data_IF_327941994236
#
_entry.id   IF_327941994236
#
_cell.length_a   1.000
_cell.length_b   1.000
_cell.length_c   1.000
_cell.angle_alpha   90.00
_cell.angle_beta   90.00
_cell.angle_gamma   90.00
#
_symmetry.space_group_name_H-M   'P 1'
#
loop_
_entity.id
_entity.type
_entity.pdbx_description
1 polymer ?
#
# COMPACT_ATOMS: atom_id res chain seq x y z
N UNK A 1 -37.17 17.11 -7.33
CA UNK A 1 -36.14 17.09 -6.11
C UNK A 1 -35.02 16.22 -5.92
N UNK A 2 -33.96 16.62 -6.20
CA UNK A 2 -32.40 15.62 -6.41
C UNK A 2 -31.45 15.85 -5.07
N UNK A 3 -30.87 14.60 -4.71
CA UNK A 3 -30.13 14.90 -3.91
C UNK A 3 -28.65 15.20 -4.55
N UNK A 4 -28.11 16.14 -3.81
CA UNK A 4 -26.70 16.31 -4.26
C UNK A 4 -25.83 16.05 -2.91
N UNK A 5 -24.62 15.12 -3.18
CA UNK A 5 -23.95 14.50 -2.50
C UNK A 5 -22.12 15.28 -2.79
N UNK A 6 -21.63 15.17 -2.03
CA UNK A 6 -20.15 16.18 -2.06
C UNK A 6 -19.25 15.17 -1.55
N UNK A 7 -18.42 14.37 -2.25
CA UNK A 7 -17.14 13.47 -2.01
C UNK A 7 -16.33 14.60 -1.57
N UNK A 8 -15.69 14.81 -0.95
CA UNK A 8 -14.59 15.98 -0.44
C UNK A 8 -13.91 14.19 0.40
N UNK A 9 -12.42 15.09 -0.39
CA UNK A 9 -10.98 14.30 0.29
C UNK A 9 -11.45 13.88 2.08
N UNK A 10 -11.06 12.61 2.66
CA UNK A 10 -11.27 12.64 3.96
C UNK A 10 -10.13 13.42 4.47
N UNK A 11 -10.00 13.66 5.85
CA UNK A 11 -9.34 14.82 6.77
C UNK A 11 -8.57 14.23 7.71
N UNK A 12 -7.16 13.76 7.19
CA UNK A 12 -6.50 13.67 8.72
C UNK A 12 -6.03 12.02 8.42
N UNK A 13 -4.95 11.71 8.84
CA UNK A 13 -4.23 10.10 8.21
C UNK A 13 -5.33 9.04 8.89
N UNK A 14 -6.02 9.19 9.69
CA UNK A 14 -6.78 7.72 10.30
C UNK A 14 -8.15 8.00 9.08
N UNK A 15 -8.57 8.74 8.58
CA UNK A 15 -9.56 8.95 7.92
C UNK A 15 -9.36 8.67 6.52
N UNK A 16 -7.82 8.83 6.18
CA UNK A 16 -6.86 8.77 4.97
C UNK A 16 -6.49 7.11 5.05
N UNK A 17 -6.55 6.92 6.12
CA UNK A 17 -6.31 5.32 6.16
C UNK A 17 -7.77 4.03 6.19
N UNK A 18 -8.91 4.76 6.98
CA UNK A 18 -9.50 3.54 7.07
C UNK A 18 -10.38 3.76 5.31
N UNK A 19 -10.09 5.16 4.99
CA UNK A 19 -10.50 5.06 3.19
C UNK A 19 -9.54 3.81 2.24
N UNK A 20 -8.56 4.05 2.38
CA UNK A 20 -7.51 3.00 1.85
C UNK A 20 -7.53 1.73 1.95
N UNK A 21 -7.84 1.73 3.50
CA UNK A 21 -7.99 0.23 3.96
C UNK A 21 -8.97 -0.19 3.87
N UNK A 22 -10.00 0.74 3.68
CA UNK A 22 -11.59 0.00 3.19
C UNK A 22 -11.70 -0.84 1.24
N UNK A 23 -10.97 -0.36 0.84
CA UNK A 23 -10.04 -1.16 -0.67
C UNK A 23 -9.43 -2.37 -0.92
N UNK A 24 -9.44 -2.43 0.46
CA UNK A 24 -8.58 -4.04 1.17
C UNK A 24 -9.38 -5.69 1.28
N UNK A 25 -9.52 -6.45 0.22
CA UNK A 25 -10.40 -7.00 0.39
C UNK A 25 -9.60 -8.50 1.16
N UNK A 26 -10.40 -9.51 1.88
CA UNK A 26 -10.25 -10.89 2.74
C UNK A 26 -9.46 -11.41 1.33
N UNK A 27 -9.56 -11.64 0.31
CA UNK A 27 -8.63 -12.41 -0.76
C UNK A 27 -7.36 -11.46 -1.16
N UNK A 28 -7.52 -10.09 -0.95
CA UNK A 28 -6.72 -9.57 -0.83
C UNK A 28 -5.20 -9.62 0.72
N UNK A 29 -5.89 -10.20 1.89
CA UNK A 29 -5.40 -10.42 2.65
C UNK A 29 -4.79 -11.49 2.80
N UNK A 30 -5.08 -12.71 2.48
CA UNK A 30 -5.51 -14.08 2.21
C UNK A 30 -4.59 -14.32 1.02
N UNK A 31 -3.88 -13.56 -0.11
CA UNK A 31 -3.20 -13.43 -1.14
C UNK A 31 -1.79 -14.52 -0.74
N UNK A 32 -0.81 -13.71 -0.35
CA UNK A 32 0.07 -14.67 0.71
C UNK A 32 0.21 -14.83 1.76
N UNK A 33 0.66 -16.49 1.77
CA UNK A 33 0.88 -17.16 3.15
C UNK A 33 2.13 -16.70 3.52
N UNK A 34 2.00 -15.98 4.10
CA UNK A 34 3.38 -14.78 5.05
C UNK A 34 2.68 -14.27 5.91
N UNK A 35 3.25 -14.49 7.42
CA UNK A 35 3.04 -13.51 8.40
C UNK A 35 3.44 -11.80 8.12
N UNK A 36 4.15 -11.36 7.61
CA UNK A 36 4.77 -9.68 7.03
C UNK A 36 3.47 -9.58 5.92
N UNK A 37 3.03 -10.33 5.15
CA UNK A 37 2.10 -9.59 3.95
C UNK A 37 0.96 -9.13 4.72
N UNK A 38 0.48 -9.02 6.04
CA UNK A 38 -0.94 -7.83 6.48
C UNK A 38 -0.25 -7.38 7.16
N UNK A 39 1.12 -7.28 7.65
CA UNK A 39 1.35 -6.34 8.26
C UNK A 39 2.04 -4.90 6.70
N UNK A 40 2.31 -5.57 5.85
CA UNK A 40 3.45 -5.08 5.00
C UNK A 40 2.05 -4.02 4.45
N UNK A 41 0.85 -4.88 4.15
CA UNK A 41 -0.50 -4.30 3.05
C UNK A 41 -1.48 -2.91 3.87
N UNK A 42 -0.85 -3.19 5.09
CA UNK A 42 -1.48 -2.53 6.26
C UNK A 42 -0.09 -0.88 6.02
N UNK A 43 1.05 -1.20 6.19
CA UNK A 43 1.82 -0.06 6.76
C UNK A 43 1.85 0.61 5.23
N UNK A 44 1.28 0.18 3.49
CA UNK A 44 1.19 0.53 2.44
C UNK A 44 0.07 1.01 2.54
N UNK A 45 -1.06 1.45 3.32
CA UNK A 45 -2.55 2.03 3.43
C UNK A 45 -1.89 2.96 3.78
N UNK A 46 -0.99 3.09 5.27
CA UNK A 46 -0.73 4.11 6.22
C UNK A 46 0.09 4.68 5.67
N UNK A 47 1.31 4.34 4.83
CA UNK A 47 1.93 5.44 4.03
C UNK A 47 1.60 6.31 2.93
N UNK A 48 0.45 5.38 2.01
CA UNK A 48 -0.34 6.32 1.06
C UNK A 48 -1.34 7.37 1.75
N UNK A 49 -1.71 7.37 2.73
CA UNK A 49 -2.33 7.91 3.60
C UNK A 49 -1.56 9.26 3.96
N UNK A 50 -0.92 8.86 4.52
CA UNK A 50 0.34 9.83 4.77
C UNK A 50 1.28 11.26 3.78
N UNK A 51 1.24 10.37 2.97
CA UNK A 51 1.88 10.87 1.88
C UNK A 51 0.72 11.73 0.92
N UNK A 52 -0.65 11.26 1.21
CA UNK A 52 -1.69 12.39 0.67
C UNK A 52 -2.10 13.49 1.60
N UNK A 53 -2.04 13.19 2.89
CA UNK A 53 -1.74 14.17 3.89
C UNK A 53 -1.11 15.09 3.87
N UNK A 54 0.27 14.89 3.50
CA UNK A 54 1.22 15.66 3.29
C UNK A 54 1.16 17.05 2.06
N UNK A 55 0.65 16.46 1.52
CA UNK A 55 -0.06 17.64 0.62
C UNK A 55 -0.58 18.76 0.90
N UNK A 56 -1.13 18.65 2.10
CA UNK A 56 -2.04 19.97 2.93
C UNK A 56 -1.01 21.30 3.14
N UNK A 57 0.51 20.44 3.12
CA UNK A 57 1.77 21.31 3.70
C UNK A 57 2.59 22.24 3.06
N UNK A 58 1.55 21.82 1.51
CA UNK A 58 2.06 22.76 0.20
C UNK A 58 3.44 22.81 0.26
N UNK A 59 4.06 23.98 0.32
CA UNK A 59 5.85 23.78 -0.39
C UNK A 59 6.55 22.93 0.92
N UNK A 60 6.12 23.01 2.43
CA UNK A 60 6.80 22.10 3.38
C UNK A 60 6.25 20.99 3.17
N UNK A 61 5.28 20.38 2.74
CA UNK A 61 5.28 18.83 2.25
C UNK A 61 5.78 18.55 0.94
N UNK A 62 5.93 19.28 -0.02
CA UNK A 62 6.58 18.91 -1.23
C UNK A 62 6.37 19.97 -1.90
N UNK A 63 7.96 19.86 -2.74
CA UNK A 63 7.85 21.17 -3.67
C UNK A 63 6.92 21.67 -4.64
N UNK A 64 6.52 20.12 -4.95
CA UNK A 64 5.17 20.20 -6.17
C UNK A 64 4.07 19.20 -5.83
N UNK A 65 3.12 19.50 -6.00
CA UNK A 65 1.88 18.52 -5.31
C UNK A 65 2.05 17.59 -6.36
N UNK A 66 2.45 16.87 -5.98
CA UNK A 66 1.80 15.08 -6.65
C UNK A 66 0.75 14.92 -6.43
N UNK A 67 0.03 13.52 -7.39
CA UNK A 67 -1.27 13.51 -7.33
C UNK A 67 -1.09 11.61 -6.93
N UNK A 68 -1.26 10.94 -6.08
CA UNK A 68 -1.01 10.02 -5.44
C UNK A 68 -2.74 9.61 -5.16
N UNK A 69 -2.98 8.52 -6.68
CA UNK A 69 -3.97 7.49 -6.65
C UNK A 69 -4.19 6.62 -5.90
N UNK A 70 -5.15 5.71 -6.17
CA UNK A 70 -5.63 4.58 -5.48
C UNK A 70 -4.91 3.45 -7.01
N UNK A 71 -4.53 3.86 -7.87
CA UNK A 71 -3.93 3.29 -8.92
C UNK A 71 -2.61 2.87 -8.43
N UNK A 72 -1.62 3.51 -7.68
CA UNK A 72 -0.20 3.65 -7.24
C UNK A 72 -0.95 2.81 -6.11
N UNK A 73 -1.55 3.23 -4.85
CA UNK A 73 -1.65 1.95 -4.21
C UNK A 73 -1.63 0.63 -4.58
N UNK A 74 -2.41 0.10 -5.91
CA UNK A 74 -2.23 -1.31 -6.50
C UNK A 74 -1.34 -1.75 -7.09
N UNK A 75 -0.59 -0.43 -7.77
CA UNK A 75 0.75 -0.90 -8.56
C UNK A 75 1.68 -1.43 -7.30
N UNK A 76 1.75 -0.64 -5.93
CA UNK A 76 2.98 -0.97 -4.82
C UNK A 76 2.07 -2.49 -4.49
N UNK A 77 1.10 -2.51 -4.33
CA UNK A 77 0.20 -3.49 -3.27
C UNK A 77 0.87 -4.91 -4.73
N UNK A 78 0.60 -4.46 -5.81
CA UNK A 78 0.94 -6.10 -6.83
C UNK A 78 2.12 -6.00 -7.26
N UNK A 79 3.02 -5.26 -7.11
CA UNK A 79 4.42 -5.52 -6.80
C UNK A 79 5.11 -6.24 -5.87
N UNK A 80 4.26 -5.87 -4.39
CA UNK A 80 4.90 -6.46 -3.11
C UNK A 80 4.20 -7.70 -2.86
N UNK A 81 3.01 -7.99 -3.48
CA UNK A 81 2.39 -9.37 -3.85
C UNK A 81 3.00 -10.28 -4.50
N UNK A 82 3.17 -9.99 -5.76
CA UNK A 82 4.59 -10.89 -6.75
C UNK A 82 5.98 -11.26 -6.46
N UNK A 83 6.58 -10.10 -5.88
CA UNK A 83 7.83 -10.30 -5.07
C UNK A 83 7.86 -11.00 -4.17
N UNK A 84 6.63 -11.31 -3.23
CA UNK A 84 6.87 -11.84 -1.73
C UNK A 84 6.38 -14.10 -2.40
N UNK A 85 5.52 -13.92 -3.26
CA UNK A 85 5.03 -14.95 -4.09
C UNK A 85 6.50 -15.63 -4.99
N UNK A 86 6.88 -14.93 -5.57
CA UNK A 86 8.19 -14.78 -6.69
C UNK A 86 9.44 -15.68 -5.88
N UNK A 87 9.92 -14.75 -4.73
CA UNK A 87 10.34 -15.48 -3.39
C UNK A 87 9.93 -16.91 -3.18
N UNK A 88 8.81 -16.88 -2.79
CA UNK A 88 8.74 -18.27 -2.75
C UNK A 88 8.97 -19.05 -4.15
N UNK A 89 8.36 -18.92 -4.85
CA UNK A 89 8.38 -19.80 -6.43
C UNK A 89 9.94 -20.11 -7.31
N UNK A 90 10.64 -18.69 -7.10
CA UNK A 90 12.14 -19.34 -7.24
C UNK A 90 13.07 -19.20 -6.84
N UNK A 91 12.82 -19.73 -5.25
CA UNK A 91 13.45 -20.17 -4.40
C UNK A 91 13.48 -21.74 -4.14
N UNK A 92 11.98 -22.49 -4.39
CA UNK A 92 12.18 -23.93 -4.49
C UNK A 92 13.29 -23.98 -5.30
N UNK A 93 14.19 -23.92 -6.25
CA UNK A 93 15.26 -24.05 -6.44
C UNK A 93 16.86 -23.92 -6.02
N UNK A 94 17.29 -22.89 -5.46
CA UNK A 94 18.37 -22.47 -4.95
C UNK A 94 18.70 -22.03 -3.57
N UNK A 95 17.81 -21.44 -2.92
CA UNK A 95 18.23 -21.25 -1.41
C UNK A 95 17.19 -20.74 -0.76
N UNK A 96 16.64 -21.44 -0.01
CA UNK A 96 15.65 -21.47 1.17
C UNK A 96 16.13 -20.53 3.11
N UNK A 97 17.63 -20.42 2.80
CA UNK A 97 17.83 -19.40 4.09
C UNK A 97 17.66 -18.06 3.26
N UNK A 98 17.51 -17.62 2.00
CA UNK A 98 17.15 -16.48 1.66
C UNK A 98 16.04 -16.22 1.46
N UNK A 99 14.98 -17.32 1.74
CA UNK A 99 13.53 -17.20 1.62
C UNK A 99 13.09 -16.49 2.41
N UNK A 100 13.56 -16.69 3.51
CA UNK A 100 12.88 -16.79 5.32
C UNK A 100 12.64 -14.94 5.29
N UNK A 101 12.83 -14.11 4.65
CA UNK A 101 12.81 -12.58 4.55
C UNK A 101 12.43 -11.92 3.21
N UNK A 102 11.67 -10.68 3.12
CA UNK A 102 11.54 -10.07 1.84
C UNK A 102 13.02 -9.14 1.86
N UNK A 103 13.34 -9.10 0.82
CA UNK A 103 14.95 -8.28 0.23
C UNK A 103 14.38 -6.43 0.11
N UNK A 104 14.55 -6.23 1.62
CA UNK A 104 14.13 -4.77 1.74
C UNK A 104 15.10 -3.60 0.32
N UNK A 105 16.24 -4.23 0.26
CA UNK A 105 16.68 -3.32 -0.76
C UNK A 105 16.17 -3.14 -2.16
N UNK A 106 15.28 -4.30 -2.46
CA UNK A 106 14.21 -4.01 -3.30
C UNK A 106 12.70 -3.45 -3.06
N UNK A 107 12.09 -3.53 -2.04
CA UNK A 107 11.44 -3.10 -1.48
C UNK A 107 11.24 -1.58 -1.79
N UNK A 108 12.47 -0.77 -1.27
CA UNK A 108 12.64 0.50 -0.87
C UNK A 108 12.41 1.37 -2.62
#
# INVERSE_FOLDING_TARGET
MGLKVTNEAPVGVKAGLRASYQWVTQEMLDAVNRYEWRQLLFTTCFLHSVVQERRKFGPIGWNIPYEFSQGDLAAVTQFLQAGLEGTANHIADMDAKRAAQPDWATVR
#
